data_IF_571176487875
#
_entry.id   IF_571176487875
#
_cell.length_a   1.000
_cell.length_b   1.000
_cell.length_c   1.000
_cell.angle_alpha   90.00
_cell.angle_beta   90.00
_cell.angle_gamma   90.00
#
_symmetry.space_group_name_H-M   'P 1'
#
loop_
_entity.id
_entity.type
_entity.pdbx_description
1 polymer ?
#
# COMPACT_ATOMS: atom_id res chain seq x y z
N UNK A 1 7.06 5.78 9.11
CA UNK A 1 7.98 4.36 8.53
C UNK A 1 7.25 4.85 7.22
N UNK A 2 6.04 4.74 6.36
CA UNK A 2 5.80 5.51 4.97
C UNK A 2 6.11 6.66 4.68
N UNK A 3 6.14 7.68 5.53
CA UNK A 3 6.73 8.91 4.77
C UNK A 3 8.10 9.32 4.63
N UNK A 4 8.95 8.29 5.47
CA UNK A 4 10.02 8.15 5.63
C UNK A 4 10.84 7.04 4.01
N UNK A 5 10.00 5.81 3.64
CA UNK A 5 10.37 5.11 2.46
C UNK A 5 10.07 6.25 1.40
N UNK A 6 9.07 6.91 1.50
CA UNK A 6 8.68 7.93 0.44
C UNK A 6 9.27 9.09 0.13
N UNK A 7 10.20 9.52 1.04
CA UNK A 7 11.28 10.68 1.17
C UNK A 7 12.65 9.88 0.61
N UNK A 8 12.76 8.62 0.83
CA UNK A 8 14.06 7.90 0.48
C UNK A 8 14.21 7.65 -1.20
N UNK A 9 12.42 7.20 -1.67
CA UNK A 9 12.10 7.45 -2.86
C UNK A 9 12.13 8.66 -3.86
N UNK A 10 11.88 9.47 -3.39
CA UNK A 10 11.84 10.68 -3.82
C UNK A 10 13.32 11.19 -3.88
N UNK A 11 14.28 11.09 -2.71
CA UNK A 11 15.75 11.37 -2.83
C UNK A 11 16.44 10.54 -4.19
N UNK A 12 15.85 9.44 -4.21
CA UNK A 12 16.15 8.45 -5.18
C UNK A 12 15.64 8.83 -6.66
N UNK A 13 14.63 9.65 -6.82
CA UNK A 13 14.61 9.78 -8.24
C UNK A 13 14.99 11.22 -8.69
N UNK A 14 15.76 12.06 -7.93
CA UNK A 14 16.50 13.00 -7.96
C UNK A 14 17.87 12.52 -8.42
N UNK A 15 18.35 11.85 -8.01
CA UNK A 15 19.84 11.66 -7.97
C UNK A 15 20.23 10.64 -9.20
N UNK A 16 20.81 11.02 -9.89
CA UNK A 16 21.57 10.60 -11.33
C UNK A 16 22.43 9.10 -11.05
N UNK A 17 23.17 8.77 -9.85
CA UNK A 17 23.82 8.19 -9.73
C UNK A 17 23.27 6.46 -9.34
N UNK A 18 22.19 7.02 -8.71
CA UNK A 18 21.03 5.82 -8.63
C UNK A 18 20.74 5.16 -10.03
N UNK A 19 20.34 6.19 -10.78
CA UNK A 19 19.70 5.84 -12.29
C UNK A 19 20.62 5.06 -12.34
N UNK A 20 21.93 5.51 -12.75
CA UNK A 20 22.97 5.14 -13.79
C UNK A 20 23.42 3.53 -13.35
N UNK A 21 23.10 3.17 -11.95
CA UNK A 21 23.34 2.12 -11.29
C UNK A 21 21.90 1.17 -11.71
N UNK A 22 21.14 1.61 -11.75
CA UNK A 22 20.03 0.28 -12.17
C UNK A 22 19.89 0.25 -13.52
N UNK A 23 20.77 1.36 -14.48
CA UNK A 23 20.31 1.17 -16.20
C UNK A 23 21.89 0.30 -16.19
N UNK A 24 22.83 0.35 -15.27
CA UNK A 24 24.01 -0.65 -15.37
C UNK A 24 23.48 -2.03 -15.34
N UNK A 25 22.65 -2.51 -14.34
CA UNK A 25 22.31 -3.69 -13.76
C UNK A 25 21.13 -4.09 -14.89
N UNK A 26 20.41 -2.93 -15.32
CA UNK A 26 18.94 -3.73 -16.37
C UNK A 26 19.69 -3.74 -17.79
N UNK A 27 20.83 -3.48 -18.05
CA UNK A 27 22.00 -3.21 -19.51
C UNK A 27 22.48 -4.86 -19.11
N UNK A 28 23.16 -5.44 -17.86
CA UNK A 28 23.78 -6.85 -17.67
C UNK A 28 22.56 -7.91 -17.55
N UNK A 29 21.23 -7.09 -17.22
CA UNK A 29 20.33 -9.02 -17.07
C UNK A 29 19.95 -8.76 -18.93
N UNK A 30 19.43 -7.42 -19.24
CA UNK A 30 19.65 -7.70 -20.91
C UNK A 30 20.66 -8.54 -21.60
N UNK A 31 21.64 -8.18 -21.38
CA UNK A 31 22.55 -9.45 -21.84
C UNK A 31 22.76 -10.58 -22.04
N UNK A 32 22.34 -10.63 -19.95
CA UNK A 32 22.18 -12.18 -19.91
C UNK A 32 21.11 -13.29 -20.52
N UNK A 33 20.23 -12.29 -20.60
CA UNK A 33 18.68 -12.45 -21.60
C UNK A 33 19.10 -12.99 -22.97
N UNK A 34 19.66 -12.79 -23.16
CA UNK A 34 20.62 -13.11 -24.66
C UNK A 34 20.21 -11.51 -25.84
N UNK A 35 20.22 -10.43 -25.03
CA UNK A 35 19.82 -9.50 -26.18
C UNK A 35 21.37 -9.09 -26.31
N UNK A 36 21.39 -7.88 -27.34
CA UNK A 36 23.47 -8.02 -27.39
C UNK A 36 23.68 -6.76 -26.51
N UNK A 37 22.44 -5.98 -26.72
CA UNK A 37 22.79 -4.65 -25.98
C UNK A 37 21.57 -3.87 -25.63
N UNK A 38 20.81 -3.18 -24.27
CA UNK A 38 20.04 -2.81 -24.40
C UNK A 38 19.32 -1.15 -25.18
N UNK A 39 18.57 -1.45 -26.12
CA UNK A 39 18.23 -0.37 -26.99
C UNK A 39 17.01 0.30 -26.84
N UNK A 40 16.64 1.33 -27.11
CA UNK A 40 15.09 2.27 -27.56
C UNK A 40 14.25 1.44 -28.05
N UNK A 41 13.36 0.96 -28.22
CA UNK A 41 12.27 0.62 -28.87
C UNK A 41 12.00 1.68 -29.99
N UNK A 42 12.04 0.91 -31.20
CA UNK A 42 11.38 1.30 -32.06
C UNK A 42 10.44 2.35 -31.99
N UNK A 43 10.63 3.48 -32.29
CA UNK A 43 9.45 4.81 -32.46
C UNK A 43 8.11 5.09 -33.89
N UNK A 44 7.14 4.96 -33.93
CA UNK A 44 6.53 5.46 -34.51
C UNK A 44 6.90 7.28 -35.22
N UNK A 45 6.70 7.57 -36.22
CA UNK A 45 6.59 9.17 -36.15
C UNK A 45 5.59 9.56 -35.84
N UNK A 46 4.50 9.09 -36.02
CA UNK A 46 3.12 9.64 -35.34
C UNK A 46 2.59 8.30 -34.61
N UNK A 47 2.37 8.87 -33.93
CA UNK A 47 1.85 7.99 -32.47
C UNK A 47 -0.08 9.09 -32.30
N UNK A 48 -1.13 8.38 -32.46
CA UNK A 48 -2.53 8.95 -32.23
C UNK A 48 -2.87 8.88 -30.62
N UNK A 49 -2.03 8.07 -29.38
CA UNK A 49 -3.17 7.61 -28.24
C UNK A 49 -1.91 8.17 -27.39
N UNK A 50 -0.36 8.11 -27.45
CA UNK A 50 0.45 8.82 -26.62
C UNK A 50 1.74 9.58 -27.57
N UNK A 51 2.30 10.45 -26.65
CA UNK A 51 3.22 11.25 -27.05
C UNK A 51 4.46 10.28 -27.44
N UNK A 52 5.66 10.41 -28.46
CA UNK A 52 6.30 9.56 -28.17
C UNK A 52 7.36 10.25 -26.72
N UNK A 53 8.13 9.90 -25.89
CA UNK A 53 9.25 10.08 -25.42
C UNK A 53 10.16 11.00 -26.33
N UNK A 54 10.56 12.44 -25.79
CA UNK A 54 11.98 12.81 -25.92
C UNK A 54 13.05 12.30 -25.53
N UNK A 55 13.86 11.60 -26.02
CA UNK A 55 15.15 10.89 -25.51
C UNK A 55 16.17 11.27 -26.95
N UNK A 56 17.57 11.49 -26.73
CA UNK A 56 18.87 11.44 -27.51
C UNK A 56 19.26 10.48 -27.08
N UNK A 57 19.05 9.41 -26.48
CA UNK A 57 19.93 8.53 -25.85
C UNK A 57 19.33 6.69 -25.58
N UNK A 58 19.53 6.15 -25.75
CA UNK A 58 19.19 4.62 -25.13
C UNK A 58 18.28 4.48 -23.63
N UNK A 59 19.62 4.79 -22.96
CA UNK A 59 19.62 5.65 -21.18
C UNK A 59 18.62 6.86 -20.84
N UNK A 60 18.69 8.09 -21.91
CA UNK A 60 17.59 9.13 -21.33
C UNK A 60 16.19 8.50 -21.81
N UNK A 61 16.45 7.59 -22.60
CA UNK A 61 14.48 7.07 -22.83
C UNK A 61 14.31 6.51 -21.87
N UNK A 62 15.34 5.56 -21.34
CA UNK A 62 14.44 4.58 -20.03
C UNK A 62 14.05 4.89 -18.63
N UNK A 63 15.23 6.26 -18.87
CA UNK A 63 15.24 7.15 -17.58
C UNK A 63 13.45 7.55 -17.59
N UNK A 64 13.61 8.36 -18.64
CA UNK A 64 12.00 8.98 -18.68
C UNK A 64 10.86 8.46 -18.86
N UNK A 65 10.77 7.04 -20.10
CA UNK A 65 9.67 6.47 -20.25
C UNK A 65 9.78 5.16 -19.15
N UNK A 66 10.53 4.92 -18.46
CA UNK A 66 10.19 3.73 -17.28
C UNK A 66 10.53 4.23 -16.11
N UNK A 67 12.38 4.70 -15.38
CA UNK A 67 12.72 5.14 -14.20
C UNK A 67 11.90 5.69 -13.74
N UNK A 68 11.29 7.22 -14.24
CA UNK A 68 10.72 8.38 -13.44
C UNK A 68 9.29 7.64 -13.27
N UNK A 69 8.58 7.83 -14.23
CA UNK A 69 6.69 7.04 -14.13
C UNK A 69 7.17 5.78 -12.80
N UNK A 70 7.79 5.02 -13.02
CA UNK A 70 7.95 3.93 -11.95
C UNK A 70 8.20 4.87 -10.58
N UNK A 71 8.86 5.36 -10.11
CA UNK A 71 9.32 5.89 -8.86
C UNK A 71 7.79 6.99 -8.73
N UNK A 72 7.13 7.71 -9.38
CA UNK A 72 6.34 8.65 -9.06
C UNK A 72 5.13 7.32 -8.88
N UNK A 73 4.85 6.59 -9.59
CA UNK A 73 3.45 5.63 -9.60
C UNK A 73 3.35 5.00 -8.20
N UNK A 74 5.35 4.01 -7.72
CA UNK A 74 5.71 3.63 -6.71
C UNK A 74 4.95 4.64 -4.93
N UNK A 75 5.26 5.56 -5.40
CA UNK A 75 4.87 7.26 -4.16
C UNK A 75 3.21 7.07 -4.33
N UNK A 76 2.72 7.34 -5.26
CA UNK A 76 1.12 7.24 -5.40
C UNK A 76 0.50 6.02 -4.82
N UNK A 77 1.17 4.64 -4.80
CA UNK A 77 0.81 3.73 -5.04
C UNK A 77 0.67 3.53 -3.29
N UNK A 78 1.66 3.92 -2.67
CA UNK A 78 2.24 4.24 -1.21
C UNK A 78 1.07 4.95 -0.74
N UNK A 79 0.64 6.53 -0.95
CA UNK A 79 -0.14 6.85 -0.40
C UNK A 79 -1.67 6.47 -0.66
N UNK A 80 -1.66 5.83 -2.02
CA UNK A 80 -3.21 5.31 -1.60
C UNK A 80 -3.31 4.03 -0.98
N UNK A 81 -2.68 3.62 -0.37
CA UNK A 81 -2.59 2.06 -0.43
C UNK A 81 -2.36 2.37 1.68
N UNK A 82 -1.35 3.31 2.09
CA UNK A 82 -1.16 3.47 3.44
C UNK A 82 -1.89 5.07 3.83
N UNK A 83 -2.76 5.75 3.06
CA UNK A 83 -3.48 7.31 3.39
C UNK A 83 -4.49 6.78 5.14
N UNK A 84 -5.22 7.94 5.07
CA UNK A 84 -5.64 7.76 6.08
C UNK A 84 -7.26 7.07 6.25
N UNK A 85 -7.95 7.04 4.88
CA UNK A 85 -8.59 5.64 4.63
C UNK A 85 -8.11 4.26 4.97
N UNK A 86 -7.01 3.94 5.16
CA UNK A 86 -6.08 2.49 5.42
C UNK A 86 -6.29 2.39 6.83
N UNK A 87 -5.99 3.31 7.71
CA UNK A 87 -5.96 3.20 9.20
C UNK A 87 -7.35 3.13 9.64
N UNK A 88 -8.99 3.84 8.62
CA UNK A 88 -9.90 3.86 9.35
C UNK A 88 -10.78 2.45 8.97
N UNK A 89 -10.06 1.28 7.66
CA UNK A 89 -10.15 0.42 7.17
C UNK A 89 -9.63 -0.77 8.11
N UNK A 90 -8.26 -0.43 8.73
CA UNK A 90 -7.35 -1.12 9.49
C UNK A 90 -8.45 -1.44 11.36
N UNK A 91 -8.48 -0.05 11.58
CA UNK A 91 -9.37 0.58 12.39
C UNK A 91 -10.84 -0.49 13.12
N UNK A 92 -11.44 -1.20 12.14
CA UNK A 92 -12.12 -1.86 12.03
C UNK A 92 -11.82 -3.63 12.92
N UNK A 93 -10.51 -4.01 12.12
CA UNK A 93 -9.96 -4.93 12.64
C UNK A 93 -10.13 -5.28 14.30
N UNK A 94 -9.94 -4.07 15.10
CA UNK A 94 -10.46 -4.18 16.12
C UNK A 94 -11.43 -4.85 16.91
N UNK A 95 -12.94 -4.76 16.15
CA UNK A 95 -13.90 -5.41 16.19
C UNK A 95 -13.90 -7.09 16.59
N UNK A 96 -12.54 -7.44 15.86
CA UNK A 96 -12.40 -8.91 15.97
C UNK A 96 -12.50 -9.55 17.28
N UNK A 97 -12.87 -10.51 17.34
CA UNK A 97 -13.10 -11.68 18.86
C UNK A 97 -12.15 -11.35 19.36
N UNK A 98 -10.52 -12.07 19.18
CA UNK A 98 -9.90 -11.75 19.76
C UNK A 98 -8.73 -10.26 19.88
N UNK A 99 -9.11 -8.92 19.50
CA UNK A 99 -8.70 -7.95 19.85
C UNK A 99 -10.26 -6.98 20.28
N UNK A 100 -11.59 -7.52 20.08
CA UNK A 100 -12.79 -6.57 20.59
C UNK A 100 -12.70 -5.98 22.13
N UNK A 101 -11.76 -6.68 23.18
CA UNK A 101 -11.42 -6.48 24.38
C UNK A 101 -10.57 -5.18 24.57
N UNK A 102 -9.85 -4.66 23.54
CA UNK A 102 -8.53 -4.01 24.03
C UNK A 102 -9.41 -2.56 23.17
N UNK A 103 -10.41 -2.61 22.59
CA UNK A 103 -11.23 -1.67 21.52
C UNK A 103 -11.72 -0.13 23.01
N UNK A 104 -11.38 0.87 22.37
CA UNK A 104 -11.72 1.97 23.55
C UNK A 104 -12.94 2.81 22.80
N UNK A 105 -13.46 4.01 23.48
CA UNK A 105 -14.95 4.07 23.02
C UNK A 105 -14.47 5.19 21.86
N UNK A 106 -13.28 5.78 22.03
CA UNK A 106 -13.03 6.09 20.32
C UNK A 106 -12.74 6.14 19.11
N UNK A 107 -12.06 4.32 19.30
CA UNK A 107 -11.83 3.41 18.22
C UNK A 107 -13.15 3.05 17.58
N UNK A 108 -14.03 2.35 18.52
CA UNK A 108 -15.20 2.57 18.50
C UNK A 108 -16.12 3.22 17.48
N UNK A 109 -16.23 5.09 18.26
CA UNK A 109 -16.62 6.34 17.47
C UNK A 109 -15.94 5.65 15.82
N UNK A 110 -15.23 5.75 15.69
CA UNK A 110 -14.09 5.96 14.41
C UNK A 110 -15.15 4.75 13.98
N UNK A 111 -14.94 3.59 14.01
CA UNK A 111 -15.40 2.56 13.42
C UNK A 111 -16.98 2.78 12.64
N UNK A 112 -17.76 3.37 13.72
CA UNK A 112 -18.84 3.76 13.10
C UNK A 112 -19.37 4.83 12.33
N UNK A 113 -18.08 6.02 12.69
CA UNK A 113 -18.23 7.00 11.87
C UNK A 113 -17.97 6.84 9.99
N UNK A 114 -16.97 5.92 10.24
CA UNK A 114 -16.33 5.04 9.10
C UNK A 114 -17.80 4.24 8.38
N UNK A 115 -17.87 3.62 8.84
CA UNK A 115 -19.03 2.21 7.96
C UNK A 115 -20.58 2.53 8.05
N UNK A 116 -20.87 3.29 9.29
CA UNK A 116 -22.32 3.84 9.37
C UNK A 116 -22.96 3.81 7.83
N UNK A 117 -22.29 4.07 6.79
CA UNK A 117 -23.63 4.05 5.82
C UNK A 117 -23.58 2.94 5.12
N UNK A 118 -22.73 1.94 5.32
CA UNK A 118 -22.49 0.57 4.91
C UNK A 118 -23.00 -0.68 5.66
N UNK A 119 -23.33 -0.06 6.73
CA UNK A 119 -24.03 -0.81 8.08
C UNK A 119 -25.64 -1.26 7.78
N UNK A 120 -26.10 -2.11 8.03
CA UNK A 120 -27.67 -2.82 7.67
C UNK A 120 -28.59 -1.94 8.77
N UNK A 121 -28.13 -1.57 9.47
CA UNK A 121 -28.79 -0.68 11.05
C UNK A 121 -27.36 -0.43 12.22
N UNK A 122 -27.08 1.20 11.09
CA UNK A 122 -26.14 1.79 11.89
C UNK A 122 -26.64 2.24 13.49
N UNK A 123 -27.74 2.10 13.76
CA UNK A 123 -28.68 2.54 14.80
C UNK A 123 -28.21 1.41 16.55
N UNK A 124 -28.25 0.60 15.74
CA UNK A 124 -28.13 -0.67 16.77
C UNK A 124 -26.57 -1.02 16.74
N UNK A 125 -25.84 -0.04 16.55
CA UNK A 125 -24.20 -0.47 16.12
C UNK A 125 -23.75 -0.50 17.99
N UNK A 126 -24.10 0.14 18.34
CA UNK A 126 -23.27 0.71 20.31
C UNK A 126 -24.15 -0.85 21.04
N UNK A 127 -25.07 -1.05 20.95
CA UNK A 127 -26.26 -2.12 21.69
C UNK A 127 -25.52 -3.70 21.40
N UNK A 128 -25.36 -3.63 20.17
CA UNK A 128 -24.59 -4.95 19.06
C UNK A 128 -22.59 -4.99 19.94
N UNK A 129 -22.33 -3.67 19.72
CA UNK A 129 -20.50 -3.83 20.23
C UNK A 129 -20.73 -4.00 22.00
N UNK A 130 -21.90 -3.76 22.73
CA UNK A 130 -22.03 -3.99 23.98
C UNK A 130 -21.90 -5.64 23.91
N UNK A 131 -23.17 -6.45 23.21
CA UNK A 131 -23.22 -7.74 23.41
C UNK A 131 -21.98 -8.56 22.95
N UNK A 132 -21.55 -7.69 22.03
CA UNK A 132 -20.13 -9.07 21.38
C UNK A 132 -18.90 -8.72 22.22
N UNK A 133 -18.59 -7.51 22.89
CA UNK A 133 -17.62 -7.62 23.96
C UNK A 133 -18.07 -8.38 24.95
N UNK A 134 -19.12 -8.31 25.96
CA UNK A 134 -19.86 -9.28 26.46
C UNK A 134 -19.75 -10.74 26.27
N UNK A 135 -20.12 -10.97 25.19
CA UNK A 135 -20.03 -12.18 24.69
C UNK A 135 -18.15 -13.23 24.80
N UNK A 136 -17.51 -12.13 24.41
CA UNK A 136 -15.97 -12.18 23.82
C UNK A 136 -15.57 -12.52 25.20
N UNK A 137 -15.49 -11.55 26.44
CA UNK A 137 -14.99 -11.91 27.92
C UNK A 137 -15.69 -13.22 27.90
N UNK A 138 -16.79 -13.50 27.99
CA UNK A 138 -16.94 -14.76 28.55
C UNK A 138 -16.55 -15.91 27.99
N UNK A 139 -16.37 -15.98 26.78
CA UNK A 139 -15.88 -17.21 25.55
C UNK A 139 -14.59 -16.91 26.12
N UNK A 140 -13.24 -15.92 26.61
CA UNK A 140 -11.92 -16.06 27.09
C UNK A 140 -11.91 -16.22 28.51
N UNK A 141 -12.57 -16.01 29.45
CA UNK A 141 -13.19 -16.70 30.88
C UNK A 141 -13.20 -17.62 30.97
N UNK A 142 -13.75 -18.67 30.17
CA UNK A 142 -14.49 -20.14 29.61
C UNK A 142 -12.91 -20.88 29.70
N UNK A 143 -12.63 -20.31 28.03
CA UNK A 143 -11.48 -20.83 27.77
C UNK A 143 -10.20 -21.02 29.21
N UNK A 144 -10.16 -20.23 29.70
CA UNK A 144 -8.53 -20.09 30.85
C UNK A 144 -9.11 -21.09 31.60
N UNK A 145 -11.04 -21.61 32.35
CA UNK A 145 -11.30 -21.96 33.57
C UNK A 145 -11.01 -23.62 32.87
N UNK A 146 -11.28 -23.44 31.61
CA UNK A 146 -11.20 -25.27 30.91
C UNK A 146 -9.06 -25.76 31.07
N UNK A 147 -8.63 -24.46 31.02
CA UNK A 147 -6.97 -25.06 31.02
C UNK A 147 -6.48 -25.36 32.25
N UNK A 148 -7.17 -24.56 33.38
CA UNK A 148 -6.62 -24.94 34.50
C UNK A 148 -7.19 -25.92 35.50
N UNK A 149 -7.86 -26.64 34.65
CA UNK A 149 -8.91 -28.40 35.09
C UNK A 149 -8.05 -29.14 34.72
N UNK A 150 -7.09 -29.44 34.11
CA UNK A 150 -6.38 -30.37 33.45
C UNK A 150 -4.92 -30.26 33.76
#
# INVERSE_FOLDING_TARGET
MIGAVKQIIDETRKNEQEFDLVYSNASDMAVKGGLDELKMPRRCARQTHRNNVPASSDKEYFKRAIYLPYLDELIQQLDMRFGQEAVSVVRALSILPFRVHLISEEMEKDVYDYYNTDMPSPETFRQEMRLWKSFWENQSTNRVNNINLN
#
